data_IF_212327562241
#
_entry.id   IF_212327562241
#
_cell.length_a   1.000
_cell.length_b   1.000
_cell.length_c   1.000
_cell.angle_alpha   90.00
_cell.angle_beta   90.00
_cell.angle_gamma   90.00
#
_symmetry.space_group_name_H-M   'P 1'
#
loop_
_entity.id
_entity.type
_entity.pdbx_description
1 polymer ?
#
# COMPACT_ATOMS: atom_id res chain seq x y z
N UNK A 1 38.88 -56.01 -25.49
CA UNK A 1 37.51 -55.95 -25.51
C UNK A 1 37.24 -56.70 -24.35
N UNK A 2 35.98 -55.39 -23.80
CA UNK A 2 35.55 -55.63 -22.46
C UNK A 2 34.24 -56.11 -22.64
N UNK A 3 33.63 -56.84 -22.56
CA UNK A 3 31.65 -57.34 -22.50
C UNK A 3 31.13 -56.55 -21.63
N UNK A 4 30.74 -55.44 -22.53
CA UNK A 4 29.62 -54.60 -21.90
C UNK A 4 28.18 -55.33 -21.20
N UNK A 5 28.26 -56.83 -21.58
CA UNK A 5 26.85 -57.77 -21.83
C UNK A 5 27.24 -58.11 -20.36
N UNK A 6 28.70 -58.63 -19.69
CA UNK A 6 28.40 -59.38 -18.50
C UNK A 6 28.51 -58.04 -17.15
N UNK A 7 28.51 -57.00 -17.54
CA UNK A 7 28.81 -55.72 -16.80
C UNK A 7 26.68 -55.76 -16.17
N UNK A 8 26.19 -55.79 -17.06
CA UNK A 8 25.31 -55.47 -16.96
C UNK A 8 24.11 -56.30 -16.42
N UNK A 9 24.76 -57.77 -16.79
CA UNK A 9 24.12 -58.93 -15.91
C UNK A 9 24.14 -59.08 -14.67
N UNK A 10 26.01 -58.92 -14.38
CA UNK A 10 26.26 -58.67 -12.92
C UNK A 10 24.95 -58.12 -12.18
N UNK A 11 25.04 -56.43 -12.64
CA UNK A 11 24.06 -55.29 -12.21
C UNK A 11 22.87 -56.21 -11.98
N UNK A 12 22.18 -56.72 -12.95
CA UNK A 12 20.76 -56.97 -12.57
C UNK A 12 21.09 -58.13 -11.20
N UNK A 13 21.47 -58.90 -11.54
CA UNK A 13 21.71 -60.06 -10.17
C UNK A 13 22.03 -59.73 -9.22
N UNK A 14 22.64 -58.48 -8.76
CA UNK A 14 23.00 -57.37 -7.63
C UNK A 14 21.88 -57.26 -6.93
N UNK A 15 20.95 -56.63 -8.24
CA UNK A 15 19.75 -55.81 -7.71
C UNK A 15 18.46 -56.60 -7.00
N UNK A 16 18.45 -57.79 -7.68
CA UNK A 16 17.64 -58.87 -7.54
C UNK A 16 17.77 -59.59 -6.02
N UNK A 17 19.32 -59.44 -5.28
CA UNK A 17 19.79 -60.06 -4.10
C UNK A 17 19.21 -58.71 -3.40
N UNK A 18 19.01 -57.45 -3.39
CA UNK A 18 18.51 -56.89 -2.55
C UNK A 18 17.28 -57.32 -1.73
N UNK A 19 16.71 -57.18 -0.94
CA UNK A 19 15.54 -56.95 -0.06
C UNK A 19 14.57 -55.67 -1.22
N UNK A 20 13.46 -56.25 -1.35
CA UNK A 20 12.22 -55.08 -1.29
C UNK A 20 12.20 -54.49 -0.73
N UNK A 21 12.93 -52.75 -1.00
CA UNK A 21 13.15 -51.79 -0.48
C UNK A 21 12.01 -51.24 -0.47
N UNK A 22 10.84 -51.24 0.28
CA UNK A 22 10.27 -50.26 0.78
C UNK A 22 10.28 -49.18 0.86
N UNK A 23 9.44 -48.45 -0.06
CA UNK A 23 10.05 -46.97 -0.59
C UNK A 23 10.30 -46.28 0.94
N UNK A 24 11.35 -46.34 1.62
CA UNK A 24 11.67 -45.65 2.55
C UNK A 24 11.97 -44.48 2.04
N UNK A 25 11.33 -42.81 2.64
CA UNK A 25 11.92 -41.58 2.52
C UNK A 25 13.10 -41.56 2.40
N UNK A 26 14.01 -41.74 1.15
CA UNK A 26 15.28 -41.48 1.10
C UNK A 26 15.25 -39.95 1.51
N UNK A 27 15.79 -39.84 2.88
CA UNK A 27 16.18 -38.60 3.15
C UNK A 27 17.51 -37.81 2.57
N UNK A 28 17.78 -37.53 1.50
CA UNK A 28 19.06 -37.25 0.68
C UNK A 28 19.22 -35.26 0.99
N UNK A 29 17.89 -34.52 1.43
CA UNK A 29 17.68 -33.49 0.52
C UNK A 29 16.74 -32.66 2.18
N UNK A 30 17.47 -31.72 2.34
CA UNK A 30 16.32 -30.52 3.52
C UNK A 30 15.10 -30.23 2.95
N UNK A 31 13.91 -30.75 3.83
CA UNK A 31 12.42 -30.26 3.23
C UNK A 31 12.96 -28.89 2.56
N UNK A 32 13.15 -27.97 2.56
CA UNK A 32 13.39 -26.59 2.13
C UNK A 32 13.79 -26.81 0.88
N UNK A 33 14.76 -27.65 0.12
CA UNK A 33 15.06 -28.22 -1.25
C UNK A 33 14.41 -29.58 -1.86
N UNK A 34 13.65 -29.98 -0.96
CA UNK A 34 12.64 -31.53 -1.41
C UNK A 34 11.50 -30.58 -2.79
N UNK A 35 11.56 -30.95 -3.97
CA UNK A 35 10.39 -31.48 -4.32
C UNK A 35 8.91 -31.42 -3.55
N UNK A 36 8.13 -30.88 -3.58
CA UNK A 36 6.91 -30.81 -2.83
C UNK A 36 6.41 -32.58 -3.63
N UNK A 37 5.75 -33.52 -2.54
CA UNK A 37 4.94 -34.79 -2.94
C UNK A 37 3.60 -34.05 -3.36
N UNK A 38 3.76 -33.66 -5.01
CA UNK A 38 3.01 -33.17 -5.39
C UNK A 38 2.06 -34.49 -5.59
N UNK A 39 0.82 -35.31 -5.75
CA UNK A 39 -0.21 -36.13 -6.22
C UNK A 39 0.34 -36.08 -8.18
N UNK A 40 0.67 -36.74 -8.81
CA UNK A 40 0.72 -36.37 -10.33
C UNK A 40 -0.86 -36.15 -10.52
N UNK A 41 -0.82 -34.89 -11.55
CA UNK A 41 -2.24 -34.56 -11.88
C UNK A 41 -3.25 -35.26 -13.08
N UNK A 42 -4.46 -35.45 -13.14
CA UNK A 42 -5.15 -36.87 -13.91
C UNK A 42 -5.01 -36.49 -14.93
N UNK A 43 -4.47 -35.29 -15.67
CA UNK A 43 -4.13 -35.19 -17.17
C UNK A 43 -2.77 -35.68 -17.52
N UNK A 44 -1.92 -36.13 -16.52
CA UNK A 44 -0.57 -36.93 -17.10
C UNK A 44 -0.70 -38.49 -17.30
N UNK A 45 -0.64 -38.64 -18.93
CA UNK A 45 -0.80 -39.81 -19.27
C UNK A 45 0.51 -40.31 -19.86
N UNK A 46 1.00 -41.83 -19.59
CA UNK A 46 2.34 -41.86 -19.81
C UNK A 46 2.21 -42.80 -21.22
N UNK A 47 3.02 -42.79 -22.33
CA UNK A 47 2.48 -43.53 -23.59
C UNK A 47 3.13 -45.16 -23.66
N UNK A 48 2.26 -45.55 -24.17
CA UNK A 48 2.93 -47.35 -24.17
C UNK A 48 4.58 -47.40 -24.84
N UNK A 49 5.56 -47.83 -24.61
CA UNK A 49 6.72 -47.73 -25.05
C UNK A 49 7.71 -46.59 -24.40
N UNK A 50 7.06 -45.26 -23.61
CA UNK A 50 8.30 -44.55 -23.13
C UNK A 50 9.14 -45.41 -21.72
N UNK A 51 10.48 -44.78 -21.86
CA UNK A 51 10.89 -45.68 -21.20
C UNK A 51 10.80 -44.90 -18.97
N UNK A 52 11.26 -45.92 -18.19
CA UNK A 52 11.03 -45.87 -16.79
C UNK A 52 11.55 -44.09 -16.22
N UNK A 53 12.79 -43.71 -16.95
CA UNK A 53 13.48 -43.09 -16.57
C UNK A 53 13.21 -41.79 -17.19
N UNK A 54 12.25 -41.55 -18.87
CA UNK A 54 11.36 -40.75 -19.50
C UNK A 54 10.23 -40.19 -18.77
N UNK A 55 9.46 -41.39 -17.92
CA UNK A 55 8.61 -41.06 -16.90
C UNK A 55 8.57 -40.51 -15.76
N UNK A 56 9.49 -40.97 -15.37
CA UNK A 56 10.02 -40.22 -13.80
C UNK A 56 10.20 -39.02 -14.39
N UNK A 57 11.37 -38.45 -15.15
CA UNK A 57 11.86 -37.30 -15.24
C UNK A 57 10.42 -36.22 -15.86
N UNK A 58 9.59 -36.80 -16.57
CA UNK A 58 8.53 -35.97 -17.52
C UNK A 58 7.46 -35.66 -15.94
N UNK A 59 7.45 -36.65 -15.30
CA UNK A 59 6.30 -36.40 -14.04
C UNK A 59 7.19 -34.97 -13.12
N UNK A 60 8.49 -35.59 -13.01
CA UNK A 60 9.09 -34.35 -12.14
C UNK A 60 9.52 -33.08 -13.12
N UNK A 61 8.82 -32.59 -14.14
CA UNK A 61 8.67 -31.60 -14.84
C UNK A 61 7.58 -30.98 -14.42
N UNK A 62 6.32 -31.79 -14.69
CA UNK A 62 4.98 -31.48 -14.23
C UNK A 62 5.20 -31.47 -12.74
N UNK A 63 5.32 -31.78 -11.71
CA UNK A 63 5.31 -31.07 -10.52
C UNK A 63 5.89 -29.85 -10.46
N UNK A 64 6.97 -29.33 -10.69
CA UNK A 64 7.63 -28.21 -10.83
C UNK A 64 6.51 -27.06 -11.46
N UNK A 65 6.17 -27.73 -12.35
CA UNK A 65 4.71 -26.16 -13.29
C UNK A 65 3.74 -26.19 -12.26
N UNK A 66 3.00 -27.25 -11.65
CA UNK A 66 2.24 -27.45 -10.82
C UNK A 66 2.26 -26.90 -9.41
N UNK A 67 3.58 -26.80 -9.12
CA UNK A 67 3.68 -25.79 -7.39
C UNK A 67 3.87 -24.94 -7.98
N UNK A 68 4.45 -24.07 -9.07
CA UNK A 68 4.45 -22.75 -9.76
C UNK A 68 3.12 -22.06 -9.91
N UNK A 69 2.39 -23.37 -10.72
CA UNK A 69 0.96 -22.36 -10.85
C UNK A 69 0.43 -22.07 -9.54
N UNK A 70 0.74 -22.99 -8.61
CA UNK A 70 -0.42 -23.07 -7.48
C UNK A 70 0.25 -21.84 -6.70
N UNK A 71 1.39 -20.95 -6.69
CA UNK A 71 2.20 -20.34 -6.11
C UNK A 71 1.66 -19.17 -6.67
N UNK A 72 1.65 -19.37 -7.94
CA UNK A 72 0.58 -17.82 -8.84
C UNK A 72 -0.39 -17.51 -8.57
N UNK A 73 -1.33 -18.95 -8.04
CA UNK A 73 -2.71 -18.53 -7.66
C UNK A 73 -2.52 -18.23 -5.98
N UNK A 74 -1.65 -18.59 -5.63
CA UNK A 74 -1.86 -17.95 -4.28
C UNK A 74 -1.11 -16.30 -4.36
N UNK A 75 -0.56 -15.88 -5.14
CA UNK A 75 -0.14 -14.65 -4.82
C UNK A 75 -1.26 -13.82 -5.75
N UNK A 76 -2.18 -14.62 -6.86
CA UNK A 76 -3.40 -13.98 -7.09
C UNK A 76 -4.81 -13.55 -6.02
N UNK A 77 -4.69 -15.24 -5.34
CA UNK A 77 -5.69 -14.43 -3.98
C UNK A 77 -5.05 -13.03 -3.21
N UNK A 78 -3.74 -13.02 -3.01
CA UNK A 78 -3.42 -11.90 -1.93
C UNK A 78 -3.41 -10.35 -2.45
N UNK A 79 -2.99 -10.87 -4.28
CA UNK A 79 -3.59 -9.38 -5.16
C UNK A 79 -4.64 -8.49 -4.85
N UNK A 80 -6.10 -9.49 -4.87
CA UNK A 80 -7.13 -9.64 -4.65
C UNK A 80 -7.32 -8.73 -3.85
N UNK A 81 -6.69 -9.08 -1.97
CA UNK A 81 -6.81 -8.43 -0.92
C UNK A 81 -6.27 -7.39 -1.14
N UNK A 82 -5.19 -7.07 -1.72
CA UNK A 82 -4.28 -6.34 -0.95
C UNK A 82 -4.81 -4.69 -1.90
N UNK A 83 -5.50 -5.49 -3.24
CA UNK A 83 -6.31 -4.30 -4.24
C UNK A 83 -7.92 -3.52 -3.33
N UNK A 84 -8.11 -4.86 -2.79
CA UNK A 84 -9.21 -4.23 -1.64
C UNK A 84 -8.81 -3.50 -0.27
N UNK A 85 -7.76 -3.53 0.07
CA UNK A 85 -7.57 -2.74 0.59
C UNK A 85 -6.97 -1.31 0.40
N UNK A 86 -6.29 -1.08 -0.81
CA UNK A 86 -6.22 -0.09 -1.67
C UNK A 86 -7.63 0.78 -1.64
N UNK A 87 -8.44 0.43 -1.83
CA UNK A 87 -9.91 1.06 -2.88
C UNK A 87 -10.57 1.43 -1.18
N UNK A 88 -10.46 0.61 0.20
CA UNK A 88 -10.76 1.05 1.23
C UNK A 88 -10.02 2.59 1.78
N UNK A 89 -8.66 2.40 1.58
CA UNK A 89 -7.57 3.47 2.09
C UNK A 89 -7.82 4.52 0.61
N UNK A 90 -8.71 4.83 -0.41
CA UNK A 90 -8.74 5.37 -1.21
C UNK A 90 -9.82 6.02 -1.17
N UNK A 91 -11.29 5.46 -0.47
CA UNK A 91 -11.94 6.20 -0.25
C UNK A 91 -12.28 6.94 1.48
N UNK A 92 -11.30 6.26 2.24
CA UNK A 92 -11.28 7.04 3.60
C UNK A 92 -10.51 8.50 3.31
N UNK A 93 -9.48 8.03 2.08
CA UNK A 93 -8.77 9.44 2.14
C UNK A 93 -9.35 10.35 1.13
N UNK A 94 -10.62 9.81 0.37
CA UNK A 94 -11.23 10.85 0.09
C UNK A 94 -12.44 11.51 0.96
N UNK A 95 -12.75 10.54 1.90
CA UNK A 95 -13.95 10.94 3.00
C UNK A 95 -13.07 12.01 3.54
N UNK A 96 -11.88 12.03 4.06
CA UNK A 96 -10.75 13.42 4.42
C UNK A 96 -10.68 14.40 3.78
N UNK A 97 -11.11 14.34 2.60
CA UNK A 97 -10.64 15.43 1.55
C UNK A 97 -11.41 16.32 1.70
N UNK A 98 -12.45 15.44 1.68
CA UNK A 98 -14.22 16.87 2.34
C UNK A 98 -14.26 17.24 3.21
N UNK A 99 -14.17 16.96 4.10
CA UNK A 99 -13.70 17.02 5.46
C UNK A 99 -13.01 18.09 5.75
N UNK A 100 -11.83 18.41 5.00
CA UNK A 100 -10.48 19.62 4.91
C UNK A 100 -11.03 20.51 4.02
N UNK A 101 -11.86 19.99 2.87
CA UNK A 101 -12.35 21.35 2.09
C UNK A 101 -13.39 22.04 3.12
N UNK A 102 -14.55 21.56 3.79
CA UNK A 102 -15.66 22.11 4.71
C UNK A 102 -14.90 23.07 5.79
N UNK A 103 -13.74 22.48 6.35
CA UNK A 103 -12.87 23.15 7.43
C UNK A 103 -11.85 24.09 6.87
N UNK A 104 -11.48 24.51 5.42
CA UNK A 104 -11.34 24.96 4.65
C UNK A 104 -12.08 26.83 4.26
N UNK A 105 -13.18 25.74 3.99
CA UNK A 105 -14.42 26.33 3.78
C UNK A 105 -14.93 27.65 5.07
N UNK A 106 -15.14 26.89 5.96
CA UNK A 106 -15.03 27.55 7.73
C UNK A 106 -14.58 28.34 8.21
N UNK A 107 -12.65 28.41 8.27
CA UNK A 107 -12.24 29.46 8.07
C UNK A 107 -11.92 30.60 7.25
N UNK A 108 -12.46 30.19 6.00
CA UNK A 108 -12.32 31.46 5.15
C UNK A 108 -13.99 32.11 5.33
N UNK A 109 -15.06 31.85 6.01
CA UNK A 109 -15.81 32.37 6.35
C UNK A 109 -15.69 33.41 7.34
N UNK A 110 -14.98 32.44 8.59
CA UNK A 110 -14.43 33.60 10.47
C UNK A 110 -13.63 34.35 9.47
N UNK A 111 -12.59 33.72 8.56
CA UNK A 111 -11.75 34.97 8.43
C UNK A 111 -12.50 36.46 7.87
N UNK A 112 -13.66 36.22 7.19
CA UNK A 112 -14.11 37.24 6.58
C UNK A 112 -15.16 38.06 7.83
N UNK A 113 -15.74 37.21 8.68
CA UNK A 113 -16.49 37.79 9.69
C UNK A 113 -15.63 38.87 10.80
N UNK A 114 -14.66 38.46 10.54
CA UNK A 114 -13.87 39.19 11.71
C UNK A 114 -13.12 40.20 10.67
N UNK A 115 -12.71 40.24 9.60
CA UNK A 115 -12.35 41.13 9.06
C UNK A 115 -13.21 42.58 8.82
N UNK A 116 -14.64 42.13 8.45
CA UNK A 116 -15.95 43.14 8.80
C UNK A 116 -16.13 43.55 9.99
N UNK A 117 -15.71 43.14 11.36
CA UNK A 117 -16.03 43.29 13.14
C UNK A 117 -14.57 44.60 13.10
N UNK A 118 -13.05 44.16 12.32
CA UNK A 118 -12.11 44.90 12.32
C UNK A 118 -12.03 46.52 11.48
N UNK A 119 -12.91 46.33 10.86
CA UNK A 119 -13.18 47.20 9.47
C UNK A 119 -14.35 48.27 10.29
N UNK A 120 -15.35 47.37 10.68
CA UNK A 120 -16.49 48.34 11.60
C UNK A 120 -16.10 49.29 12.41
N UNK A 121 -15.10 48.50 14.15
CA UNK A 121 -14.78 48.87 14.93
C UNK A 121 -13.58 50.06 14.25
N UNK A 122 -12.65 50.21 13.10
CA UNK A 122 -11.50 50.62 12.79
C UNK A 122 -12.60 52.11 12.67
N UNK A 123 -13.80 52.30 12.00
CA UNK A 123 -14.49 53.41 11.08
C UNK A 123 -15.02 54.01 12.19
N UNK A 124 -15.96 53.44 13.36
CA UNK A 124 -16.25 54.11 14.44
C UNK A 124 -14.81 54.52 15.46
N UNK A 125 -13.68 54.06 15.76
CA UNK A 125 -13.18 54.36 16.24
C UNK A 125 -12.37 56.02 15.45
N UNK A 126 -12.65 55.95 14.29
CA UNK A 126 -11.63 57.22 13.50
C UNK A 126 -12.86 58.04 13.35
N UNK A 127 -14.10 57.93 13.61
CA UNK A 127 -15.03 59.08 13.76
C UNK A 127 -15.14 59.30 15.29
N UNK A 128 -14.85 58.80 15.87
CA UNK A 128 -14.89 59.15 17.40
C UNK A 128 -13.66 60.28 17.81
N UNK A 129 -12.68 60.03 16.99
CA UNK A 129 -11.40 60.70 17.09
C UNK A 129 -11.68 61.85 16.45
N UNK A 130 -12.29 62.06 14.94
CA UNK A 130 -12.68 63.15 14.53
C UNK A 130 -13.20 64.22 15.67
N UNK A 131 -14.63 63.73 16.19
CA UNK A 131 -15.34 64.45 16.72
C UNK A 131 -14.34 64.81 17.94
N UNK A 132 -13.95 64.66 18.69
CA UNK A 132 -12.82 64.22 19.81
C UNK A 132 -12.36 65.68 19.27
N UNK A 133 -11.48 65.64 18.29
CA UNK A 133 -10.63 66.84 17.48
C UNK A 133 -11.10 68.06 17.02
N UNK A 134 -12.46 68.04 16.47
CA UNK A 134 -13.56 68.94 16.48
C UNK A 134 -13.79 69.50 17.65
N UNK A 135 -14.47 69.22 18.67
CA UNK A 135 -14.60 69.38 20.40
C UNK A 135 -13.34 70.03 20.87
N UNK A 136 -12.43 69.73 20.67
CA UNK A 136 -11.23 70.21 21.11
C UNK A 136 -11.22 71.67 20.43
N UNK A 137 -10.94 71.52 19.30
CA UNK A 137 -10.63 72.72 18.68
C UNK A 137 -11.89 73.84 18.76
N UNK A 138 -12.97 73.66 18.58
CA UNK A 138 -14.30 74.49 19.34
C UNK A 138 -14.21 74.99 21.03
N UNK A 139 -13.48 74.24 21.89
CA UNK A 139 -13.01 74.79 23.35
C UNK A 139 -12.06 75.34 23.45
N UNK A 140 -10.76 75.34 22.31
CA UNK A 140 -9.68 76.36 22.37
C UNK A 140 -10.11 77.96 21.28
N UNK A 141 -11.20 77.47 20.43
CA UNK A 141 -11.47 78.70 20.35
C UNK A 141 -11.57 79.66 20.99
N UNK A 142 -12.53 80.12 21.73
CA UNK A 142 -13.07 80.85 22.67
C UNK A 142 -11.55 81.21 23.40
N UNK A 143 -11.08 80.72 23.40
CA UNK A 143 -9.76 81.04 24.04
C UNK A 143 -8.71 81.70 23.74
N UNK A 144 -8.42 81.40 22.70
CA UNK A 144 -7.99 82.96 22.02
C UNK A 144 -8.49 83.93 21.90
N UNK A 145 -9.92 84.62 21.85
CA UNK A 145 -11.02 85.75 21.42
C UNK A 145 -10.53 86.53 22.90
N UNK A 146 -10.52 85.74 24.24
CA UNK A 146 -10.43 86.53 25.14
C UNK A 146 -8.85 86.76 25.50
N UNK A 147 -7.99 86.14 24.99
CA UNK A 147 -6.55 86.68 24.80
C UNK A 147 -6.12 87.39 24.10
N UNK A 148 -6.95 87.85 23.09
CA UNK A 148 -6.97 88.97 22.24
C UNK A 148 -7.46 90.09 22.93
N UNK A 149 -8.49 89.53 23.18
CA UNK A 149 -9.11 91.18 23.86
C UNK A 149 -8.67 91.68 25.35
N UNK A 150 -8.02 91.24 25.80
CA UNK A 150 -7.14 91.65 27.35
C UNK A 150 -5.54 92.29 26.95
N UNK A 151 -5.00 91.84 25.51
CA UNK A 151 -3.43 92.46 24.79
C UNK A 151 -3.91 94.23 24.21
N UNK A 152 -4.99 94.52 24.63
CA UNK A 152 -5.44 96.33 23.75
C UNK A 152 -5.75 97.17 25.32
#
# INVERSE_FOLDING_TARGET
>A
MLDTIDLEREIEEEFRKLPIRESQPIDFAPPSVRAPELKMPDYVEHSDGATEIGKLSAEAVVREYEAAAKDIEALGVELIEQARQCEVMSREALAVTEELKETAARYRAEAKRVFVQIESCSLVTAEVRKICEEMKEKIAAPALVEAQANEK
#
